data_IF_208990111493
#
_entry.id   IF_208990111493
#
_cell.length_a   1.000
_cell.length_b   1.000
_cell.length_c   1.000
_cell.angle_alpha   90.00
_cell.angle_beta   90.00
_cell.angle_gamma   90.00
#
_symmetry.space_group_name_H-M   'P 1'
#
loop_
_entity.id
_entity.type
_entity.pdbx_description
1 polymer ?
#
# COMPACT_ATOMS: atom_id res chain seq x y z
N UNK A 1 -9.09 10.21 -24.12
CA UNK A 1 -8.01 9.07 -25.16
C UNK A 1 -6.89 8.62 -24.74
N UNK A 2 -5.81 9.87 -25.07
CA UNK A 2 -4.44 9.51 -25.20
C UNK A 2 -4.00 9.46 -23.69
N UNK A 3 -4.34 10.16 -22.95
CA UNK A 3 -4.03 9.59 -21.41
C UNK A 3 -4.15 8.63 -20.80
N UNK A 4 -5.45 7.98 -20.95
CA UNK A 4 -5.94 6.53 -20.59
C UNK A 4 -5.05 5.26 -20.97
N UNK A 5 -4.73 5.28 -22.63
CA UNK A 5 -3.97 4.64 -23.17
C UNK A 5 -1.97 5.21 -22.72
N UNK A 6 -2.05 6.37 -22.41
CA UNK A 6 -0.26 6.31 -22.14
C UNK A 6 -0.36 5.73 -20.52
N UNK A 7 -1.57 5.56 -19.48
CA UNK A 7 -1.30 5.54 -18.42
C UNK A 7 -1.33 3.55 -18.48
N UNK A 8 -2.18 3.52 -19.53
CA UNK A 8 -2.16 1.73 -20.04
C UNK A 8 -0.79 1.42 -20.02
N UNK A 9 -0.17 2.22 -21.31
CA UNK A 9 0.96 1.74 -21.62
C UNK A 9 1.96 1.65 -20.32
N UNK A 10 2.23 2.14 -19.47
CA UNK A 10 3.00 2.35 -18.32
C UNK A 10 2.50 1.11 -17.18
N UNK A 11 1.57 1.02 -16.89
CA UNK A 11 1.19 -0.70 -16.44
C UNK A 11 1.25 -1.88 -16.91
N UNK A 12 1.05 -2.02 -18.09
CA UNK A 12 1.42 -2.86 -19.31
C UNK A 12 3.26 -3.29 -19.56
N UNK A 13 3.85 -2.04 -19.41
CA UNK A 13 5.80 -1.97 -20.01
C UNK A 13 6.04 -2.48 -18.51
N UNK A 14 5.50 -1.85 -17.18
CA UNK A 14 6.12 -1.89 -15.71
C UNK A 14 5.84 -3.65 -15.99
N UNK A 15 4.70 -4.34 -15.97
CA UNK A 15 4.13 -5.72 -16.32
C UNK A 15 5.18 -6.93 -16.86
N UNK A 16 5.44 -5.87 -18.13
CA UNK A 16 6.15 -6.78 -19.11
C UNK A 16 7.69 -7.20 -18.53
N UNK A 17 8.17 -5.84 -18.04
CA UNK A 17 9.56 -5.98 -17.15
C UNK A 17 9.70 -7.13 -16.35
N UNK A 18 8.77 -6.84 -15.47
CA UNK A 18 8.23 -8.47 -14.24
C UNK A 18 8.19 -10.07 -14.92
N UNK A 19 8.08 -9.38 -16.13
CA UNK A 19 7.31 -10.77 -16.58
C UNK A 19 8.41 -11.40 -17.51
N UNK A 20 9.34 -10.69 -18.15
CA UNK A 20 10.54 -11.23 -18.71
C UNK A 20 11.70 -11.42 -17.27
N UNK A 21 11.67 -10.95 -16.25
CA UNK A 21 12.21 -10.69 -14.86
C UNK A 21 12.10 -12.21 -14.42
N UNK A 22 10.92 -12.87 -14.58
CA UNK A 22 10.91 -14.19 -13.79
C UNK A 22 11.23 -15.62 -14.66
N UNK A 23 11.85 -14.82 -16.22
CA UNK A 23 12.47 -15.94 -17.00
C UNK A 23 13.77 -15.84 -17.04
N UNK A 24 14.03 -14.21 -17.01
CA UNK A 24 16.14 -14.10 -16.25
C UNK A 24 16.58 -15.42 -15.74
N UNK A 25 17.68 -16.07 -16.49
CA UNK A 25 18.76 -16.88 -16.12
C UNK A 25 19.61 -16.18 -14.96
N UNK A 26 19.77 -15.08 -15.31
CA UNK A 26 21.02 -14.60 -13.93
C UNK A 26 20.61 -13.29 -13.31
N UNK A 27 21.09 -13.23 -11.82
CA UNK A 27 20.57 -12.38 -10.79
C UNK A 27 20.55 -10.90 -11.03
N UNK A 28 21.87 -11.15 -11.91
CA UNK A 28 21.97 -9.28 -12.46
C UNK A 28 20.81 -9.12 -13.64
N UNK A 29 20.31 -10.13 -14.38
CA UNK A 29 19.44 -9.06 -15.51
C UNK A 29 17.82 -9.30 -14.40
N UNK A 30 17.39 -9.86 -14.26
CA UNK A 30 16.95 -9.85 -13.17
C UNK A 30 16.34 -8.84 -11.85
N UNK A 31 17.51 -8.54 -11.30
CA UNK A 31 17.30 -7.44 -10.78
C UNK A 31 17.63 -5.99 -11.46
N UNK A 32 17.67 -5.85 -12.32
CA UNK A 32 18.04 -4.55 -13.66
C UNK A 32 16.00 -4.43 -14.15
N UNK A 33 15.78 -5.87 -14.37
CA UNK A 33 13.97 -5.70 -15.00
C UNK A 33 13.32 -5.31 -13.60
N UNK A 34 13.17 -5.74 -12.58
CA UNK A 34 12.48 -5.71 -11.25
C UNK A 34 12.88 -4.39 -11.26
N UNK A 35 14.46 -3.70 -11.26
CA UNK A 35 14.35 -2.35 -11.15
C UNK A 35 13.92 -1.48 -12.20
N UNK A 36 13.95 -1.64 -13.68
CA UNK A 36 12.94 -0.72 -14.82
C UNK A 36 11.47 -0.77 -14.83
N UNK A 37 11.00 -2.13 -14.03
CA UNK A 37 9.65 -1.58 -13.80
C UNK A 37 9.20 -1.19 -12.52
N UNK A 38 9.89 -1.10 -11.39
CA UNK A 38 9.70 -0.11 -10.43
C UNK A 38 9.93 1.20 -10.63
N UNK A 39 10.75 1.64 -11.39
CA UNK A 39 10.79 3.20 -11.78
C UNK A 39 9.76 3.48 -13.02
N UNK A 40 9.41 2.58 -13.65
CA UNK A 40 8.16 2.90 -15.12
C UNK A 40 6.91 3.21 -14.37
N UNK A 41 6.38 2.75 -13.02
CA UNK A 41 5.53 3.29 -12.27
C UNK A 41 5.74 4.36 -11.19
N UNK A 42 7.19 4.08 -10.62
CA UNK A 42 7.44 5.05 -9.16
C UNK A 42 7.62 6.00 -10.03
N UNK A 43 7.96 6.74 -10.71
CA UNK A 43 8.79 8.15 -11.47
C UNK A 43 7.44 8.65 -11.79
N UNK A 44 6.04 8.46 -12.39
CA UNK A 44 4.89 9.12 -12.90
C UNK A 44 4.17 9.45 -11.47
N UNK A 45 4.21 8.72 -10.41
CA UNK A 45 3.64 8.01 -9.18
C UNK A 45 4.49 9.65 -7.94
N UNK A 46 5.98 9.65 -8.43
CA UNK A 46 6.43 10.61 -7.60
C UNK A 46 6.82 12.03 -7.74
N UNK A 47 6.79 12.32 -9.27
CA UNK A 47 6.67 13.52 -9.89
C UNK A 47 5.39 14.51 -10.23
N UNK A 48 4.46 13.33 -9.93
CA UNK A 48 2.78 13.67 -9.93
C UNK A 48 3.04 15.37 -8.93
N UNK A 49 2.32 16.33 -9.54
CA UNK A 49 2.18 17.54 -9.22
C UNK A 49 0.91 17.92 -9.44
N UNK A 50 -0.26 18.44 -8.03
CA UNK A 50 -1.61 18.99 -8.32
C UNK A 50 -2.43 18.08 -9.05
N UNK A 51 -1.87 16.21 -8.89
CA UNK A 51 -2.76 15.58 -9.11
C UNK A 51 -3.24 14.58 -8.04
N UNK A 52 -4.58 14.34 -8.14
CA UNK A 52 -5.26 13.51 -6.84
C UNK A 52 -5.80 14.80 -5.86
N UNK A 53 -7.02 13.79 -5.61
CA UNK A 53 -8.08 14.84 -4.76
C UNK A 53 -7.45 15.24 -3.61
N UNK A 54 -6.70 14.25 -2.99
CA UNK A 54 -5.98 14.89 -1.41
C UNK A 54 -4.70 15.07 -1.72
N UNK A 55 -4.35 15.57 -3.21
CA UNK A 55 -2.94 16.63 -2.88
C UNK A 55 -2.81 17.51 -1.88
N UNK A 56 -3.78 18.73 -2.27
CA UNK A 56 -3.75 19.78 -2.01
C UNK A 56 -3.66 19.43 -0.09
N UNK A 57 -4.36 18.83 0.63
CA UNK A 57 -4.70 18.44 1.88
C UNK A 57 -2.62 17.62 2.39
N UNK A 58 -2.49 17.27 1.69
CA UNK A 58 -1.16 16.43 2.09
C UNK A 58 0.18 18.23 1.72
N UNK A 59 0.01 18.83 1.32
CA UNK A 59 0.76 20.08 1.20
C UNK A 59 0.56 21.12 2.56
N UNK A 60 -0.98 20.91 2.46
CA UNK A 60 -1.78 21.33 3.97
C UNK A 60 -1.21 21.35 5.13
N UNK A 61 -1.01 19.54 5.01
CA UNK A 61 -0.55 18.85 6.42
C UNK A 61 0.70 19.34 6.74
N UNK A 62 2.11 19.14 5.80
CA UNK A 62 3.22 19.11 5.58
C UNK A 62 3.62 21.09 6.14
N UNK A 63 2.65 21.39 5.42
CA UNK A 63 2.85 23.11 5.80
C UNK A 63 2.79 23.90 7.08
N UNK A 64 1.67 23.17 7.97
CA UNK A 64 0.89 23.38 8.92
C UNK A 64 1.14 21.87 9.78
N UNK A 65 2.24 21.42 10.39
CA UNK A 65 2.09 20.00 10.39
C UNK A 65 1.90 20.34 12.10
N UNK A 66 2.23 21.03 13.03
CA UNK A 66 1.70 21.46 13.90
C UNK A 66 0.37 21.59 14.62
N UNK A 67 -0.65 21.88 13.47
CA UNK A 67 -1.96 21.72 13.69
C UNK A 67 -2.49 20.58 13.94
N UNK A 68 -1.70 19.43 12.96
CA UNK A 68 -2.08 18.19 12.70
C UNK A 68 -1.58 16.92 13.42
N UNK A 69 -1.23 17.40 14.82
CA UNK A 69 -0.47 16.27 15.47
C UNK A 69 -1.45 14.63 15.51
N UNK A 70 -2.76 14.86 15.01
CA UNK A 70 -3.57 13.48 15.00
C UNK A 70 -3.67 12.68 14.08
N UNK A 71 -2.84 13.21 13.36
CA UNK A 71 -2.23 12.31 12.33
C UNK A 71 -2.07 11.36 12.65
N UNK A 72 -1.37 9.85 11.46
CA UNK A 72 -0.94 8.91 12.07
C UNK A 72 0.41 9.08 12.27
N UNK A 73 0.88 8.50 13.32
CA UNK A 73 2.10 8.68 13.40
C UNK A 73 3.85 8.91 13.07
N UNK A 74 3.78 7.51 11.55
CA UNK A 74 4.37 7.42 10.64
C UNK A 74 4.65 8.61 9.73
N UNK A 75 3.45 8.75 9.23
CA UNK A 75 3.22 9.74 8.36
C UNK A 75 3.41 11.58 9.08
N UNK A 76 3.32 11.50 10.19
CA UNK A 76 3.38 12.62 11.18
C UNK A 76 4.99 12.94 11.00
N UNK A 77 5.84 12.00 11.52
CA UNK A 77 7.09 11.80 11.93
C UNK A 77 7.99 12.18 10.55
N UNK A 78 7.22 11.40 9.30
CA UNK A 78 8.02 11.39 8.14
C UNK A 78 8.06 13.42 7.79
N UNK A 79 6.99 13.37 7.80
CA UNK A 79 6.67 15.21 7.73
C UNK A 79 7.94 15.95 8.50
N UNK A 80 7.67 15.39 9.72
CA UNK A 80 8.77 16.41 10.52
C UNK A 80 9.69 16.31 10.62
N UNK A 81 10.77 14.75 9.58
CA UNK A 81 12.01 14.87 9.27
C UNK A 81 12.46 15.83 8.29
N UNK A 82 10.77 15.46 7.64
CA UNK A 82 11.70 16.27 6.22
C UNK A 82 11.17 18.42 6.62
N UNK A 83 10.54 18.68 7.03
CA UNK A 83 10.57 19.74 8.00
C UNK A 83 11.70 20.36 8.69
N UNK A 84 12.39 19.42 8.87
CA UNK A 84 13.51 20.03 9.97
C UNK A 84 14.79 20.07 8.96
N UNK A 85 14.73 19.45 7.61
CA UNK A 85 16.18 19.87 6.81
C UNK A 85 15.38 20.70 5.86
N UNK A 86 14.99 21.55 5.99
CA UNK A 86 14.02 22.20 5.10
C UNK A 86 13.55 21.46 3.82
N UNK A 87 13.32 20.21 3.78
CA UNK A 87 12.78 19.87 2.47
C UNK A 87 11.63 20.69 1.57
N UNK A 88 11.30 20.31 0.42
CA UNK A 88 10.31 20.77 -0.34
C UNK A 88 9.28 19.44 0.05
N UNK A 89 7.92 20.26 -0.15
CA UNK A 89 6.90 19.62 0.64
C UNK A 89 6.45 18.02 -0.72
N UNK A 90 6.82 18.36 -1.56
CA UNK A 90 7.08 17.05 -2.89
C UNK A 90 7.49 15.86 -2.66
N UNK A 91 8.65 16.23 -1.55
CA UNK A 91 9.87 15.04 -1.07
C UNK A 91 8.51 14.25 0.05
N UNK A 92 7.40 14.43 0.31
CA UNK A 92 6.03 14.06 1.35
C UNK A 92 5.83 12.88 0.27
N UNK A 93 5.33 13.63 -1.36
CA UNK A 93 5.08 12.36 -2.31
C UNK A 93 5.85 11.36 -2.70
N UNK A 94 7.23 12.29 -2.98
CA UNK A 94 8.09 11.26 -3.40
C UNK A 94 8.50 10.09 -2.42
N UNK A 95 8.71 10.10 -1.12
CA UNK A 95 9.05 9.13 -0.47
C UNK A 95 7.76 8.36 0.35
N UNK A 96 6.48 8.52 -0.17
CA UNK A 96 5.48 7.91 0.09
C UNK A 96 5.30 7.26 -0.77
N UNK A 97 5.64 7.47 -2.11
CA UNK A 97 5.38 6.86 -3.41
C UNK A 97 6.30 5.93 -3.36
N UNK A 98 7.40 5.62 -2.67
CA UNK A 98 8.85 5.08 -2.80
C UNK A 98 8.88 3.89 -1.68
N UNK A 99 8.08 4.75 -0.61
CA UNK A 99 7.36 3.60 0.23
C UNK A 99 6.58 2.68 -0.35
N UNK A 100 5.57 2.57 -0.87
CA UNK A 100 4.40 2.37 -0.99
C UNK A 100 4.61 1.06 -2.25
N UNK A 101 5.57 1.50 -3.50
CA UNK A 101 6.12 0.93 -3.88
C UNK A 101 7.45 -0.47 -3.87
N UNK A 102 8.23 0.37 -2.76
CA UNK A 102 8.90 -0.53 -2.25
C UNK A 102 8.49 -2.13 -1.40
N UNK A 103 7.42 -1.36 -0.73
CA UNK A 103 6.90 -2.54 -0.07
C UNK A 103 5.85 -3.67 -0.88
N UNK A 104 5.30 -3.40 -1.82
CA UNK A 104 4.90 -3.83 -2.96
C UNK A 104 6.32 -5.11 -3.48
N UNK A 105 6.97 -4.46 -4.09
CA UNK A 105 7.81 -4.89 -4.56
C UNK A 105 8.74 -6.24 -4.02
N UNK A 106 8.77 -5.53 -2.54
CA UNK A 106 9.63 -7.04 -1.86
C UNK A 106 8.69 -8.23 -1.72
N UNK A 107 7.28 -7.97 -1.41
CA UNK A 107 6.53 -8.88 -1.00
C UNK A 107 5.82 -9.53 -2.20
N UNK A 108 6.18 -9.48 -3.53
CA UNK A 108 5.71 -10.02 -4.18
C UNK A 108 6.07 -11.58 -4.70
N UNK A 109 5.00 -12.44 -4.73
CA UNK A 109 5.56 -14.18 -4.68
C UNK A 109 6.74 -14.25 -5.79
N UNK A 110 7.80 -15.50 -5.13
CA UNK A 110 9.26 -15.81 -5.81
C UNK A 110 8.19 -16.47 -7.64
N UNK A 111 7.27 -17.02 -7.76
CA UNK A 111 6.72 -17.47 -8.61
C UNK A 111 5.15 -16.33 -9.21
N UNK A 112 5.06 -16.27 -11.12
CA UNK A 112 4.22 -15.54 -11.24
C UNK A 112 3.99 -14.09 -10.93
N UNK A 113 5.08 -13.47 -10.45
CA UNK A 113 5.21 -12.31 -10.00
C UNK A 113 4.33 -11.39 -10.87
N UNK A 114 4.49 -11.53 -11.98
CA UNK A 114 3.78 -10.31 -12.77
C UNK A 114 2.49 -10.45 -12.71
N UNK A 115 1.78 -11.56 -12.69
CA UNK A 115 0.23 -11.62 -12.41
C UNK A 115 0.05 -10.93 -11.10
N UNK A 116 0.78 -10.64 -9.93
CA UNK A 116 0.46 -10.11 -9.07
C UNK A 116 0.55 -8.95 -8.95
N UNK A 117 2.02 -8.30 -9.67
CA UNK A 117 2.11 -7.21 -10.12
C UNK A 117 1.27 -6.18 -10.73
N UNK A 118 0.65 -6.84 -11.59
CA UNK A 118 -0.36 -6.71 -12.86
C UNK A 118 -1.66 -6.32 -12.56
N UNK A 119 -2.42 -7.46 -11.21
CA UNK A 119 -3.75 -7.09 -10.32
C UNK A 119 -3.40 -5.68 -9.53
N UNK A 120 -2.26 -6.46 -9.00
CA UNK A 120 -2.19 -5.04 -7.78
C UNK A 120 -1.88 -3.00 -8.65
N UNK A 121 -0.98 -3.40 -9.26
CA UNK A 121 -0.89 -2.09 -10.06
C UNK A 121 -2.49 -1.51 -10.99
N UNK A 122 -3.17 -2.34 -11.42
CA UNK A 122 -4.58 -1.98 -12.06
C UNK A 122 -5.57 -1.45 -11.28
N UNK A 123 -5.19 -2.04 -9.74
CA UNK A 123 -6.22 -2.00 -9.11
C UNK A 123 -6.07 -0.09 -8.20
N UNK A 124 -4.46 -0.53 -7.52
CA UNK A 124 -3.99 0.59 -6.61
C UNK A 124 -3.01 1.49 -7.13
N UNK A 125 -2.66 1.81 -8.42
CA UNK A 125 -1.85 2.52 -9.06
C UNK A 125 -2.27 4.40 -9.02
N UNK A 126 -3.63 4.18 -9.39
CA UNK A 126 -4.25 5.19 -9.32
C UNK A 126 -5.04 5.87 -8.18
N UNK A 127 -5.54 5.04 -7.10
CA UNK A 127 -5.68 5.29 -5.66
C UNK A 127 -4.27 5.73 -5.09
N UNK A 128 -3.31 4.91 -5.61
CA UNK A 128 -1.86 5.78 -4.67
C UNK A 128 -1.10 7.26 -5.10
N UNK A 129 -2.47 7.85 -6.12
CA UNK A 129 -1.99 9.28 -6.08
C UNK A 129 -2.98 10.02 -4.98
N UNK A 130 -3.85 9.40 -4.32
CA UNK A 130 -5.17 9.96 -3.60
C UNK A 130 -4.56 9.61 -2.25
N UNK A 131 -4.79 8.77 -1.98
CA UNK A 131 -5.51 7.67 -0.50
C UNK A 131 -3.72 7.58 -0.43
N UNK A 132 -2.77 8.30 0.03
CA UNK A 132 -1.18 7.77 0.06
C UNK A 132 -1.20 7.08 1.36
N UNK A 133 -1.25 7.51 2.13
CA UNK A 133 -1.52 6.74 3.93
C UNK A 133 -2.19 5.34 3.84
N UNK A 134 -3.48 5.44 3.17
CA UNK A 134 -4.06 4.21 3.04
C UNK A 134 -3.46 3.00 2.10
N UNK A 135 -2.92 3.55 0.90
CA UNK A 135 -2.11 2.52 -0.01
C UNK A 135 -0.96 1.85 0.42
N UNK A 136 -0.37 3.04 1.69
CA UNK A 136 0.75 2.70 2.24
C UNK A 136 0.40 1.32 2.90
N UNK A 137 -0.67 1.78 3.59
CA UNK A 137 -1.27 0.65 4.55
C UNK A 137 -1.68 -0.73 3.57
N UNK A 138 -2.05 -0.58 2.47
CA UNK A 138 -2.93 -1.78 1.46
C UNK A 138 -1.37 -2.44 1.33
N UNK A 139 0.37 -1.71 1.09
CA UNK A 139 1.14 -2.13 0.76
C UNK A 139 1.20 -3.74 2.00
N UNK A 140 1.25 -2.71 3.33
CA UNK A 140 1.86 -3.27 4.09
C UNK A 140 0.76 -4.65 4.66
N UNK A 141 -0.43 -4.65 4.57
CA UNK A 141 -1.06 -5.43 4.53
C UNK A 141 -1.21 -6.50 3.41
N UNK A 142 -0.67 -6.02 1.75
CA UNK A 142 -0.78 -7.42 1.73
C UNK A 142 0.84 -8.09 1.84
N UNK A 143 1.79 -7.51 2.35
CA UNK A 143 3.03 -8.26 3.10
C UNK A 143 2.66 -8.52 4.35
N UNK A 144 2.26 -8.18 5.08
CA UNK A 144 1.26 -9.35 6.13
C UNK A 144 0.61 -10.52 6.22
N UNK A 145 -0.47 -10.42 5.43
CA UNK A 145 -0.75 -11.98 4.45
C UNK A 145 -0.13 -12.59 4.38
N UNK A 146 0.81 -12.64 3.75
CA UNK A 146 1.69 -13.88 2.80
C UNK A 146 2.79 -14.11 4.26
N UNK A 147 3.08 -13.54 5.38
CA UNK A 147 3.61 -13.99 6.38
C UNK A 147 2.58 -14.57 7.60
N UNK A 148 1.35 -14.41 7.39
CA UNK A 148 0.70 -15.32 8.11
C UNK A 148 0.21 -16.40 7.50
N UNK A 149 0.19 -16.19 6.32
CA UNK A 149 -0.14 -17.90 5.47
C UNK A 149 1.43 -18.85 5.84
N UNK A 150 2.24 -18.18 5.99
CA UNK A 150 3.48 -18.55 5.85
C UNK A 150 3.76 -19.01 7.76
N UNK A 151 2.89 -18.95 8.52
CA UNK A 151 2.96 -19.00 9.69
C UNK A 151 3.69 -18.27 10.84
N UNK A 152 4.40 -16.93 10.00
CA UNK A 152 5.10 -16.07 10.72
C UNK A 152 4.54 -15.32 11.43
N UNK A 153 3.77 -15.38 12.08
CA UNK A 153 2.65 -14.36 13.07
C UNK A 153 3.24 -13.51 13.80
N UNK A 154 4.80 -13.80 14.38
CA UNK A 154 5.32 -12.36 14.79
C UNK A 154 5.52 -11.42 14.07
N UNK A 155 6.24 -11.92 12.51
CA UNK A 155 6.39 -10.81 11.62
C UNK A 155 5.30 -10.09 10.71
N UNK A 156 3.64 -11.09 10.98
CA UNK A 156 2.64 -10.40 10.55
C UNK A 156 2.36 -9.28 11.34
N UNK A 157 2.48 -9.56 12.89
CA UNK A 157 2.16 -8.81 14.06
C UNK A 157 2.51 -7.40 13.73
N UNK A 158 4.20 -7.13 13.53
CA UNK A 158 4.93 -6.82 13.18
C UNK A 158 4.41 -5.62 12.08
N UNK A 159 4.86 -6.43 11.47
CA UNK A 159 4.15 -5.55 9.57
C UNK A 159 2.68 -5.00 9.67
N UNK A 160 2.33 -5.21 10.83
CA UNK A 160 0.60 -4.68 10.90
C UNK A 160 1.14 -3.49 12.01
N UNK A 161 1.74 -3.47 12.54
CA UNK A 161 2.05 -2.25 13.88
C UNK A 161 2.86 -1.19 12.85
N UNK A 162 3.74 -1.86 11.99
CA UNK A 162 4.38 -0.72 11.03
C UNK A 162 3.32 -0.08 10.30
N UNK A 163 3.03 -0.82 9.38
CA UNK A 163 1.68 -0.32 8.15
C UNK A 163 0.55 0.45 9.19
N UNK A 164 0.51 0.25 10.45
CA UNK A 164 -0.93 1.10 11.19
C UNK A 164 -0.21 2.60 11.42
N UNK A 165 1.51 2.82 11.53
CA UNK A 165 1.73 4.09 11.70
C UNK A 165 1.10 5.06 10.44
N UNK A 166 0.99 4.23 9.34
CA UNK A 166 0.42 4.95 7.96
C UNK A 166 -0.97 5.05 7.77
N UNK A 167 -1.59 4.24 8.48
CA UNK A 167 -2.94 4.42 8.33
C UNK A 167 -3.78 3.09 8.91
N UNK A 168 -4.37 3.73 10.06
CA UNK A 168 -5.12 2.29 11.46
C UNK A 168 -6.14 1.03 10.40
N UNK A 169 -6.79 1.33 9.23
CA UNK A 169 -7.37 0.30 8.27
C UNK A 169 -6.43 -0.95 8.40
N UNK A 170 -5.18 -1.13 8.33
CA UNK A 170 -4.69 -2.37 8.28
C UNK A 170 -4.75 -3.02 9.52
N UNK A 171 -5.20 -2.29 11.04
CA UNK A 171 -5.51 -3.14 12.01
C UNK A 171 -6.82 -4.69 11.91
N UNK A 172 -7.40 -3.63 10.83
CA UNK A 172 -8.63 -4.85 10.91
C UNK A 172 -8.53 -5.91 9.80
N UNK A 173 -6.94 -5.80 9.25
CA UNK A 173 -6.21 -7.00 8.66
C UNK A 173 -5.59 -7.78 10.00
N UNK A 174 -4.80 -7.25 10.70
CA UNK A 174 -4.52 -8.15 12.08
C UNK A 174 -5.51 -8.85 12.99
N UNK A 175 -6.80 -7.97 13.24
CA UNK A 175 -7.93 -8.68 13.95
C UNK A 175 -8.21 -9.56 13.12
N UNK A 176 -8.71 -9.52 12.07
CA UNK A 176 -9.06 -10.74 11.53
C UNK A 176 -8.17 -12.12 10.67
N UNK A 177 -6.76 -11.48 10.90
CA UNK A 177 -5.62 -12.63 11.39
C UNK A 177 -5.40 -13.48 12.77
N UNK A 178 -5.66 -12.49 13.69
CA UNK A 178 -5.54 -12.90 14.94
C UNK A 178 -6.82 -14.23 15.37
N UNK A 179 -7.85 -13.15 14.99
CA UNK A 179 -9.29 -13.99 15.28
C UNK A 179 -9.56 -15.41 14.67
N UNK A 180 -9.06 -15.49 13.37
CA UNK A 180 -8.80 -16.59 12.42
C UNK A 180 -7.96 -17.66 13.21
N UNK A 181 -7.23 -17.49 14.12
CA UNK A 181 -6.51 -18.32 15.22
C UNK A 181 -7.15 -19.04 16.13
N UNK A 182 -8.49 -18.32 16.43
CA UNK A 182 -8.84 -19.04 17.44
C UNK A 182 -9.82 -19.94 17.07
N UNK A 183 -9.87 -21.27 17.55
CA UNK A 183 -11.01 -22.43 17.32
C UNK A 183 -12.57 -22.03 17.31
N UNK A 184 -12.82 -21.51 16.43
CA UNK A 184 -14.70 -21.26 16.57
C UNK A 184 -15.16 -22.69 16.24
N UNK A 185 -16.35 -22.64 16.69
CA UNK A 185 -17.63 -23.37 16.46
C UNK A 185 -17.77 -23.16 14.71
N UNK A 186 -18.16 -24.19 13.95
CA UNK A 186 -18.80 -23.80 12.78
C UNK A 186 -19.80 -22.85 12.81
N UNK A 187 -21.00 -23.44 14.09
CA UNK A 187 -21.94 -22.59 14.46
C UNK A 187 -21.96 -21.21 14.91
N UNK A 188 -20.62 -20.20 15.30
CA UNK A 188 -20.23 -18.85 15.65
C UNK A 188 -19.85 -18.73 13.74
N UNK A 189 -19.01 -19.48 13.80
CA UNK A 189 -18.53 -18.66 12.04
C UNK A 189 -19.48 -18.51 10.99
N UNK A 190 -20.36 -19.32 10.91
CA UNK A 190 -21.22 -19.69 9.64
C UNK A 190 -22.49 -18.73 10.08
N UNK A 191 -22.93 -18.84 11.35
CA UNK A 191 -24.04 -18.16 11.49
C UNK A 191 -24.48 -16.84 12.43
N UNK A 192 -23.03 -16.90 13.19
CA UNK A 192 -23.06 -15.42 13.59
C UNK A 192 -22.17 -14.44 13.24
N UNK A 193 -20.87 -15.03 13.16
CA UNK A 193 -20.22 -13.50 12.19
C UNK A 193 -20.75 -12.99 11.33
N UNK A 194 -21.33 -13.52 10.15
CA UNK A 194 -21.85 -12.66 9.20
C UNK A 194 -22.91 -12.01 9.72
N UNK A 195 -23.56 -12.23 10.39
CA UNK A 195 -24.77 -11.14 11.08
C UNK A 195 -24.42 -9.78 12.03
N UNK A 196 -23.35 -10.46 12.82
CA UNK A 196 -22.52 -8.89 13.46
C UNK A 196 -21.78 -8.42 12.32
N UNK A 197 -21.12 -8.85 11.11
CA UNK A 197 -20.59 -8.20 9.96
C UNK A 197 -21.81 -7.25 9.27
N UNK A 198 -22.43 -7.85 8.92
CA UNK A 198 -23.95 -6.83 8.66
C UNK A 198 -24.28 -5.63 9.24
N UNK A 199 -24.79 -5.95 10.57
CA UNK A 199 -25.00 -5.07 11.45
C UNK A 199 -24.11 -3.91 11.53
N UNK A 200 -22.51 -4.21 11.90
CA UNK A 200 -21.41 -3.29 12.10
C UNK A 200 -21.74 -2.40 10.36
N UNK A 201 -22.01 -2.76 9.28
CA UNK A 201 -21.67 -2.60 7.77
C UNK A 201 -22.90 -1.46 7.94
N UNK A 202 -24.50 -1.70 8.46
CA UNK A 202 -26.09 -1.32 8.51
C UNK A 202 -25.26 -0.28 9.45
N UNK A 203 -24.64 0.06 10.44
CA UNK A 203 -24.75 0.95 11.29
C UNK A 203 -23.81 2.21 10.76
N UNK A 204 -22.69 1.42 10.38
CA UNK A 204 -22.11 2.32 9.69
C UNK A 204 -22.54 2.90 8.59
N UNK A 205 -23.31 2.79 7.70
CA UNK A 205 -23.83 3.51 7.01
C UNK A 205 -25.16 4.49 7.01
N UNK A 206 -25.61 3.93 8.33
CA UNK A 206 -26.62 5.23 9.16
C UNK A 206 -25.88 6.14 9.74
N UNK A 207 -24.41 6.44 10.04
CA UNK A 207 -23.63 7.43 10.95
C UNK A 207 -22.76 8.05 9.68
N UNK A 208 -22.64 7.77 8.57
CA UNK A 208 -21.98 8.21 7.69
C UNK A 208 -22.70 8.25 6.53
#
# INVERSE_FOLDING_TARGET
MLTVIFYSLIVFLSTFFIFISDRAKYKSDKLFLIFLSFITIFIPSAIRYDIGTDYGSYIEIYNNLEEHEYIEKGFYYLNKILLSINADSQLVIIISSFIYFYICYISYPKKNRWLIHFVFTLIFWFPSFNIIRQTIAIAFSFMAIYKFFDKKYLQFITIIFLGSLFHQSILLIGIAGVASLIPLSDFIKNRIFPKIFILIILVMFYYF
#
